data_IF_925975932924
#
_entry.id   IF_925975932924
#
_cell.length_a   1.000
_cell.length_b   1.000
_cell.length_c   1.000
_cell.angle_alpha   90.00
_cell.angle_beta   90.00
_cell.angle_gamma   90.00
#
_symmetry.space_group_name_H-M   'P 1'
#
loop_
_entity.id
_entity.type
_entity.pdbx_description
1 polymer ?
#
# COMPACT_ATOMS: atom_id res chain seq x y z
N UNK A 1 -29.47 28.51 -0.86
CA UNK A 1 -29.57 28.14 0.91
C UNK A 1 -29.39 26.83 0.86
N UNK A 2 -27.90 26.47 0.96
CA UNK A 2 -27.61 25.24 1.15
C UNK A 2 -27.44 24.49 2.99
N UNK A 3 -28.45 24.08 2.75
CA UNK A 3 -28.41 23.08 4.47
C UNK A 3 -27.47 22.24 4.74
N UNK A 4 -26.42 22.85 5.37
CA UNK A 4 -25.79 22.42 6.52
C UNK A 4 -26.23 21.15 6.75
N UNK A 5 -26.39 19.84 6.53
CA UNK A 5 -26.28 18.57 7.37
C UNK A 5 -25.78 18.47 8.19
N UNK A 6 -25.98 18.31 9.52
CA UNK A 6 -25.42 18.24 10.49
C UNK A 6 -24.56 16.44 10.45
N UNK A 7 -23.51 16.37 10.91
CA UNK A 7 -22.92 15.01 10.92
C UNK A 7 -23.94 13.94 11.15
N UNK A 8 -23.96 12.48 10.95
CA UNK A 8 -24.43 11.81 11.65
C UNK A 8 -23.22 10.83 12.63
N UNK A 9 -23.36 10.79 13.58
CA UNK A 9 -22.40 10.17 14.68
C UNK A 9 -22.64 8.69 15.15
N UNK A 10 -21.77 7.74 15.23
CA UNK A 10 -21.61 6.30 15.71
C UNK A 10 -20.65 6.10 16.46
N UNK A 11 -21.21 5.81 17.49
CA UNK A 11 -20.09 4.85 18.24
C UNK A 11 -19.38 3.88 18.16
N UNK A 12 -18.62 3.77 18.41
CA UNK A 12 -17.15 2.22 17.57
C UNK A 12 -16.79 1.90 18.67
N UNK A 13 -17.18 2.11 19.86
CA UNK A 13 -16.35 1.62 21.27
C UNK A 13 -15.33 2.22 21.41
N UNK A 14 -15.03 2.01 22.60
CA UNK A 14 -13.56 2.27 23.47
C UNK A 14 -13.80 3.80 22.81
N UNK A 15 -14.81 4.28 23.46
CA UNK A 15 -14.79 6.02 23.28
C UNK A 15 -14.35 6.65 21.97
N UNK A 16 -14.29 5.82 20.57
CA UNK A 16 -13.54 5.98 19.26
C UNK A 16 -15.54 6.07 18.41
N UNK A 17 -15.53 7.17 17.73
CA UNK A 17 -16.65 7.31 16.90
C UNK A 17 -16.34 7.65 15.56
N UNK A 18 -17.27 7.34 14.82
CA UNK A 18 -17.37 7.39 13.28
C UNK A 18 -18.48 8.58 12.95
N UNK A 19 -18.03 9.41 12.08
CA UNK A 19 -18.83 11.33 11.83
C UNK A 19 -18.96 10.35 10.54
N UNK A 20 -20.38 10.58 9.84
CA UNK A 20 -20.85 10.57 8.35
C UNK A 20 -21.01 11.91 8.47
N UNK A 21 -20.50 12.67 7.36
CA UNK A 21 -20.70 14.38 6.87
C UNK A 21 -21.74 13.65 5.31
N UNK A 22 -23.06 13.75 5.75
CA UNK A 22 -23.51 13.68 3.95
C UNK A 22 -22.88 14.82 3.15
N UNK A 23 -22.30 14.04 2.23
CA UNK A 23 -22.01 15.62 0.95
C UNK A 23 -23.00 16.24 -0.04
N UNK A 24 -22.58 17.05 0.03
CA UNK A 24 -24.21 17.87 -1.42
C UNK A 24 -23.53 16.97 -2.57
N UNK A 25 -25.12 17.03 -3.42
CA UNK A 25 -25.35 16.15 -4.32
C UNK A 25 -24.14 16.89 -5.66
N UNK A 26 -22.88 16.44 -5.75
CA UNK A 26 -21.55 16.96 -6.38
C UNK A 26 -19.98 16.75 -5.59
N UNK A 27 -20.75 17.10 -4.73
CA UNK A 27 -19.36 16.77 -3.57
C UNK A 27 -19.53 15.65 -2.41
N UNK A 28 -18.31 15.20 -2.59
CA UNK A 28 -18.38 13.61 -2.11
C UNK A 28 -18.62 13.60 -0.47
N UNK A 29 -18.93 12.17 -0.53
CA UNK A 29 -19.31 11.89 0.97
C UNK A 29 -17.97 11.16 1.97
N UNK A 30 -17.98 12.09 2.43
CA UNK A 30 -16.54 12.26 3.63
C UNK A 30 -16.98 11.32 4.53
N UNK A 31 -16.61 10.00 4.49
CA UNK A 31 -16.68 9.63 6.03
C UNK A 31 -14.97 9.73 6.65
N UNK A 32 -15.58 9.91 8.12
CA UNK A 32 -14.33 10.63 9.10
C UNK A 32 -14.61 9.30 10.66
N UNK A 33 -13.29 8.76 10.73
CA UNK A 33 -13.17 8.09 11.92
C UNK A 33 -12.26 8.89 12.59
N UNK A 34 -12.71 9.41 14.06
CA UNK A 34 -11.88 9.73 15.00
C UNK A 34 -11.38 8.93 16.50
N UNK A 35 -10.32 9.46 16.70
CA UNK A 35 -9.74 9.12 18.05
C UNK A 35 -10.78 9.42 19.12
N UNK A 36 -10.66 8.93 20.40
CA UNK A 36 -11.58 9.67 21.81
C UNK A 36 -10.89 11.03 21.91
N UNK A 37 -10.19 11.35 21.76
CA UNK A 37 -9.35 12.64 21.71
C UNK A 37 -10.34 13.57 20.69
N UNK A 38 -10.38 13.23 19.80
CA UNK A 38 -11.10 13.93 18.57
C UNK A 38 -10.31 14.15 17.52
N UNK A 39 -9.18 13.29 17.49
CA UNK A 39 -8.35 13.38 16.33
C UNK A 39 -8.48 12.32 15.30
N UNK A 40 -8.47 12.88 13.94
CA UNK A 40 -8.52 11.95 13.05
C UNK A 40 -7.95 10.97 12.42
N UNK A 41 -8.54 9.99 12.20
CA UNK A 41 -7.58 8.59 11.96
C UNK A 41 -7.51 8.19 10.27
N UNK A 42 -8.79 7.82 10.15
CA UNK A 42 -9.09 7.79 8.62
C UNK A 42 -10.29 8.60 8.14
N UNK A 43 -9.92 9.23 6.67
CA UNK A 43 -10.74 9.64 6.14
C UNK A 43 -10.98 8.62 4.87
N UNK A 44 -12.11 8.85 4.54
CA UNK A 44 -12.90 8.33 3.46
C UNK A 44 -13.86 9.24 2.35
N UNK A 45 -13.46 9.25 1.24
CA UNK A 45 -13.86 10.39 0.13
C UNK A 45 -14.64 9.93 -0.99
N UNK A 46 -15.48 9.76 -1.23
CA UNK A 46 -16.64 9.40 -2.26
C UNK A 46 -16.74 10.11 -3.51
N UNK A 47 -16.10 10.90 -4.47
CA UNK A 47 -16.44 11.32 -5.60
C UNK A 47 -17.12 10.91 -6.66
N UNK A 48 -17.24 11.84 -8.03
CA UNK A 48 -18.04 10.91 -8.73
C UNK A 48 -17.01 9.69 -9.79
N UNK A 49 -15.81 9.90 -9.95
CA UNK A 49 -14.95 9.13 -10.31
C UNK A 49 -13.62 8.50 -9.55
N UNK A 50 -13.87 9.00 -8.77
CA UNK A 50 -12.81 8.71 -7.53
C UNK A 50 -13.46 8.26 -5.97
N UNK A 51 -12.36 7.17 -5.74
CA UNK A 51 -12.50 6.66 -3.91
C UNK A 51 -11.55 6.78 -3.14
N UNK A 52 -10.71 7.88 -2.24
CA UNK A 52 -9.68 8.08 -1.99
C UNK A 52 -10.03 7.49 -0.55
N UNK A 53 -8.88 6.66 0.12
CA UNK A 53 -9.05 6.08 1.78
C UNK A 53 -7.56 7.09 2.01
N UNK A 54 -7.56 7.61 3.23
CA UNK A 54 -6.72 8.45 3.49
C UNK A 54 -6.11 7.96 5.44
N UNK A 55 -5.49 7.62 5.78
CA UNK A 55 -4.79 7.35 7.05
C UNK A 55 -4.20 8.57 7.24
N UNK A 56 -4.68 9.26 8.49
CA UNK A 56 -4.23 10.37 8.06
C UNK A 56 -3.06 10.49 9.30
N UNK A 57 -3.23 10.00 10.47
CA UNK A 57 -2.27 10.12 11.74
C UNK A 57 -1.96 8.60 12.20
N UNK A 58 -1.21 8.58 12.66
CA UNK A 58 -0.45 7.00 13.75
C UNK A 58 -0.34 6.23 12.71
N UNK A 59 0.18 4.92 13.16
CA UNK A 59 -0.03 3.74 12.94
C UNK A 59 -0.87 2.97 12.08
N UNK A 60 -0.55 2.83 10.71
CA UNK A 60 -2.05 2.40 9.92
C UNK A 60 -1.62 0.76 9.59
N UNK A 61 -2.50 -0.68 10.57
CA UNK A 61 -1.87 -2.16 10.12
C UNK A 61 -3.30 -2.75 9.33
N UNK A 62 -3.57 -3.07 7.89
CA UNK A 62 -4.03 -3.75 7.78
C UNK A 62 -3.59 -5.00 7.91
N UNK A 63 -5.07 -6.06 8.24
CA UNK A 63 -4.69 -7.53 8.58
C UNK A 63 -5.92 -7.87 7.80
N UNK A 64 -5.47 -9.25 7.28
CA UNK A 64 -6.71 -10.02 6.69
C UNK A 64 -6.09 -11.62 7.07
N UNK A 65 -7.06 -12.31 7.84
CA UNK A 65 -6.87 -13.29 8.14
C UNK A 65 -7.13 -14.33 7.46
N UNK A 66 -7.34 -14.32 5.97
CA UNK A 66 -7.37 -14.97 4.67
C UNK A 66 -6.71 -14.71 3.69
N UNK A 67 -7.21 -14.87 2.32
CA UNK A 67 -6.30 -14.28 1.22
C UNK A 67 -6.78 -12.46 1.12
N UNK A 68 -5.74 -12.01 0.81
CA UNK A 68 -5.91 -10.52 0.21
C UNK A 68 -5.65 -10.48 -1.51
N UNK A 69 -6.46 -9.90 -2.13
CA UNK A 69 -5.88 -10.15 -3.92
C UNK A 69 -6.04 -8.71 -4.12
N UNK A 70 -5.46 -7.82 -4.70
CA UNK A 70 -5.43 -6.54 -4.84
C UNK A 70 -5.44 -6.59 -6.75
N UNK A 71 -6.24 -6.07 -7.33
CA UNK A 71 -5.98 -5.89 -8.55
C UNK A 71 -7.14 -4.66 -8.92
N UNK A 72 -5.58 -4.11 -9.92
CA UNK A 72 -5.78 -2.66 -10.60
C UNK A 72 -5.28 -2.60 -11.66
N UNK A 73 -5.79 -1.69 -12.74
CA UNK A 73 -4.70 -1.52 -14.17
C UNK A 73 -3.45 -0.92 -13.85
N UNK A 74 -3.34 -0.22 -12.69
CA UNK A 74 -2.47 0.04 -12.19
C UNK A 74 -2.00 0.22 -10.55
N UNK A 75 -1.12 -0.29 -9.88
CA UNK A 75 -0.70 -0.51 -8.57
C UNK A 75 0.65 0.39 -8.31
N UNK A 76 0.49 1.19 -7.37
CA UNK A 76 1.83 2.17 -7.10
C UNK A 76 2.09 1.79 -5.37
N UNK A 77 2.75 1.36 -4.88
CA UNK A 77 3.21 1.43 -3.48
C UNK A 77 4.55 2.40 -3.05
N UNK A 78 4.80 2.75 -2.59
CA UNK A 78 5.51 3.87 -2.02
C UNK A 78 6.05 3.74 -0.22
N UNK A 79 7.27 3.85 0.42
CA UNK A 79 7.61 4.25 1.16
C UNK A 79 8.49 5.35 1.24
N UNK A 80 9.03 6.63 2.49
CA UNK A 80 9.42 7.60 2.43
C UNK A 80 10.88 6.79 3.45
N UNK A 81 10.87 6.04 4.15
CA UNK A 81 11.44 5.65 4.39
C UNK A 81 12.42 4.04 4.03
N UNK A 82 11.44 3.47 4.23
CA UNK A 82 11.84 1.64 4.54
C UNK A 82 10.20 1.09 3.84
N UNK A 83 10.50 0.03 2.74
CA UNK A 83 9.40 -1.03 2.72
C UNK A 83 10.14 -2.12 2.54
N UNK A 84 9.41 -3.31 3.32
CA UNK A 84 9.54 -5.03 3.48
C UNK A 84 8.44 -5.58 2.90
N UNK A 85 9.21 -6.17 1.78
CA UNK A 85 7.76 -7.26 1.32
C UNK A 85 8.91 -9.02 2.78
N UNK A 86 7.68 -9.34 3.08
CA UNK A 86 8.47 -10.74 3.92
C UNK A 86 7.11 -11.59 3.23
N UNK A 87 7.49 -13.28 3.16
CA UNK A 87 6.56 -14.17 2.82
C UNK A 87 7.30 -15.24 3.60
N UNK A 88 6.17 -16.34 4.38
CA UNK A 88 6.98 -17.38 4.57
C UNK A 88 6.94 -18.63 3.83
N UNK A 89 6.36 -18.47 2.35
CA UNK A 89 6.24 -19.38 1.63
C UNK A 89 6.87 -18.57 0.68
N UNK A 90 6.61 -19.13 -0.91
CA UNK A 90 7.34 -18.30 -1.95
C UNK A 90 6.40 -16.86 -2.26
N UNK A 91 7.82 -16.25 -2.91
CA UNK A 91 7.29 -15.15 -3.38
C UNK A 91 7.75 -15.07 -4.92
N UNK A 92 6.44 -14.78 -5.66
CA UNK A 92 6.56 -14.68 -6.91
C UNK A 92 7.13 -13.18 -7.35
N UNK A 93 7.52 -12.35 -8.62
CA UNK A 93 7.80 -11.20 -8.84
C UNK A 93 7.83 -11.69 -10.71
N UNK A 94 6.32 -11.17 -11.16
CA UNK A 94 6.22 -11.58 -12.68
C UNK A 94 6.04 -10.24 -14.16
N UNK A 95 6.42 -9.76 -14.24
CA UNK A 95 5.93 -8.82 -15.57
C UNK A 95 6.23 -9.21 -17.09
N UNK A 96 4.98 -8.82 -17.83
CA UNK A 96 5.16 -9.18 -19.42
C UNK A 96 5.93 -8.52 -19.82
N UNK A 97 6.40 -7.42 -19.33
CA UNK A 97 7.44 -5.99 -20.12
C UNK A 97 8.86 -6.00 -19.17
N UNK A 98 8.93 -5.25 -17.91
CA UNK A 98 10.38 -5.31 -17.55
C UNK A 98 9.95 -5.05 -15.89
N UNK A 99 11.55 -5.71 -15.43
CA UNK A 99 11.17 -5.73 -13.78
C UNK A 99 12.88 -4.82 -13.99
N UNK A 100 12.31 -3.59 -12.89
CA UNK A 100 13.50 -2.57 -12.80
C UNK A 100 13.77 -2.48 -11.12
N UNK A 101 14.90 -2.92 -11.20
CA UNK A 101 15.31 -3.02 -9.49
C UNK A 101 16.82 -1.77 -9.67
N UNK A 102 16.61 -0.73 -8.73
CA UNK A 102 17.65 0.11 -8.59
C UNK A 102 17.87 0.76 -7.10
N UNK A 103 19.23 0.70 -6.78
CA UNK A 103 19.34 0.64 -5.65
C UNK A 103 20.55 1.00 -5.60
N UNK A 104 21.55 1.66 -4.59
CA UNK A 104 22.66 2.27 -3.57
C UNK A 104 23.10 1.02 -3.98
N UNK A 105 22.92 -0.18 -3.38
CA UNK A 105 23.70 -1.41 -2.95
C UNK A 105 22.57 -2.79 -3.77
N UNK A 106 22.52 -3.72 -4.29
CA UNK A 106 21.39 -5.00 -4.17
C UNK A 106 22.66 -6.44 -3.80
N UNK A 107 21.56 -6.89 -2.62
CA UNK A 107 22.24 -8.18 -2.27
C UNK A 107 21.45 -9.09 -2.26
N UNK A 108 21.65 -10.67 -3.02
CA UNK A 108 21.29 -10.96 -3.22
C UNK A 108 21.55 -12.35 -2.58
N UNK A 109 20.73 -13.48 -1.66
CA UNK A 109 21.49 -14.28 -0.28
C UNK A 109 20.54 -15.26 -1.19
N UNK A 110 20.81 -16.77 -1.33
CA UNK A 110 20.33 -18.16 -0.63
C UNK A 110 20.91 -18.68 -0.09
N UNK A 111 19.73 -18.82 1.37
CA UNK A 111 20.03 -19.93 2.78
C UNK A 111 20.19 -20.97 2.39
N UNK A 112 19.65 -21.73 1.72
CA UNK A 112 19.54 -22.89 1.27
C UNK A 112 19.51 -23.42 0.28
N UNK A 113 19.36 -23.02 -0.79
CA UNK A 113 19.12 -23.13 -2.21
C UNK A 113 20.32 -22.22 -3.19
N UNK A 114 20.17 -22.48 -4.53
CA UNK A 114 20.63 -21.69 -5.53
C UNK A 114 20.16 -20.45 -6.06
N UNK A 115 21.32 -19.81 -6.09
CA UNK A 115 20.60 -18.33 -7.34
C UNK A 115 21.09 -18.89 -8.48
N UNK A 116 19.44 -18.81 -9.40
CA UNK A 116 19.82 -18.79 -10.39
C UNK A 116 19.23 -17.99 -11.71
N UNK A 117 20.61 -17.31 -12.48
CA UNK A 117 20.10 -16.65 -13.51
C UNK A 117 19.89 -17.32 -14.88
N UNK A 118 18.28 -17.31 -15.72
CA UNK A 118 18.58 -17.83 -16.78
C UNK A 118 17.85 -16.91 -17.37
N UNK A 119 18.29 -16.85 -18.76
CA UNK A 119 17.83 -15.91 -19.92
C UNK A 119 17.74 -16.23 -21.10
N UNK A 120 16.76 -16.17 -22.11
CA UNK A 120 16.92 -16.80 -23.65
C UNK A 120 17.70 -16.16 -24.19
N UNK A 121 18.33 -15.10 -23.81
CA UNK A 121 19.24 -14.16 -24.57
C UNK A 121 20.66 -13.88 -23.81
N UNK A 122 20.78 -12.77 -23.52
CA UNK A 122 22.22 -12.38 -22.45
C UNK A 122 21.89 -12.32 -21.82
N UNK A 123 22.94 -12.78 -20.58
CA UNK A 123 22.91 -12.16 -19.55
C UNK A 123 23.72 -10.81 -19.27
N UNK A 124 24.02 -9.79 -18.89
CA UNK A 124 24.80 -8.98 -19.16
C UNK A 124 25.25 -8.48 -17.26
N UNK A 125 26.40 -8.69 -16.89
CA UNK A 125 26.88 -8.38 -15.51
C UNK A 125 28.21 -7.69 -15.87
N UNK A 126 27.60 -6.20 -15.27
CA UNK A 126 28.92 -5.05 -15.09
C UNK A 126 29.37 -4.81 -13.95
N UNK A 127 30.48 -4.00 -14.12
CA UNK A 127 30.90 -3.67 -12.51
C UNK A 127 32.71 -3.97 -13.04
N UNK A 128 33.16 -2.76 -11.86
CA UNK A 128 34.58 -2.53 -12.04
C UNK A 128 35.21 -3.64 -11.45
N UNK A 129 34.90 -4.60 -10.72
CA UNK A 129 35.50 -5.71 -10.18
C UNK A 129 34.22 -6.90 -10.33
N UNK A 130 34.23 -7.66 -11.17
CA UNK A 130 33.66 -8.70 -10.90
C UNK A 130 34.68 -10.53 -10.45
N UNK A 131 34.03 -10.84 -10.04
CA UNK A 131 34.35 -12.34 -9.35
C UNK A 131 33.62 -12.76 -9.26
N UNK A 132 33.73 -14.48 -9.76
CA UNK A 132 33.45 -15.37 -9.74
C UNK A 132 33.92 -16.42 -8.98
N UNK A 133 33.68 -16.75 -8.27
CA UNK A 133 34.32 -17.90 -7.18
C UNK A 133 33.62 -19.68 -7.90
N UNK A 134 34.45 -20.39 -8.19
CA UNK A 134 33.86 -21.74 -8.48
C UNK A 134 34.25 -22.98 -7.45
#
# INVERSE_FOLDING_TARGET
MNASSSPHTIALGAEGVLQLTPGEAGSGTALLVCAPDGTPRLQVLIESDMLVIECLSGNTRLRVAGTLAVSADSLALSATHDMSLRCGGDLTLAAEGRIDARAGALALEATRGDAEITANDDVRLEGERIRMNA
#
